data_IF_817879929201
#
_entry.id   IF_817879929201
#
_cell.length_a   1.000
_cell.length_b   1.000
_cell.length_c   1.000
_cell.angle_alpha   90.00
_cell.angle_beta   90.00
_cell.angle_gamma   90.00
#
_symmetry.space_group_name_H-M   'P 1'
#
loop_
_entity.id
_entity.type
_entity.pdbx_description
1 polymer ?
#
# COMPACT_ATOMS: atom_id res chain seq x y z
N UNK A 1 -0.07 3.56 -9.18
CA UNK A 1 0.46 3.44 -7.57
C UNK A 1 -1.04 3.15 -6.54
N UNK A 2 -2.06 3.36 -6.63
CA UNK A 2 -3.30 3.03 -5.80
C UNK A 2 -3.57 1.60 -6.15
N UNK A 3 -4.07 1.38 -7.54
CA UNK A 3 -4.80 -0.18 -8.44
C UNK A 3 -3.36 -1.31 -7.47
N UNK A 4 -2.58 -0.87 -7.51
CA UNK A 4 -1.29 -2.06 -7.05
C UNK A 4 -1.26 -2.52 -5.51
N UNK A 5 -1.44 -0.87 -4.62
CA UNK A 5 -1.41 -1.28 -3.30
C UNK A 5 -3.31 -1.82 -2.81
N UNK A 6 -3.99 -1.14 -3.81
CA UNK A 6 -5.54 -1.93 -3.45
C UNK A 6 -5.66 -3.69 -4.17
N UNK A 7 -4.55 -4.12 -5.19
CA UNK A 7 -4.54 -5.19 -5.63
C UNK A 7 -3.80 -5.86 -4.28
N UNK A 8 -2.92 -5.72 -4.01
CA UNK A 8 -2.07 -5.73 -2.51
C UNK A 8 -2.78 -5.94 -1.69
N UNK A 9 -3.74 -5.14 -1.15
CA UNK A 9 -4.97 -5.31 0.25
C UNK A 9 -5.94 -6.60 -0.78
N UNK A 10 -6.53 -6.17 -1.98
CA UNK A 10 -7.08 -7.89 -2.23
C UNK A 10 -6.41 -9.21 -2.11
N UNK A 11 -5.13 -9.49 -2.54
CA UNK A 11 -4.22 -10.40 -2.37
C UNK A 11 -3.79 -10.47 -0.92
N UNK A 12 -3.88 -9.61 -0.22
CA UNK A 12 -3.18 -9.96 1.32
C UNK A 12 -3.87 -11.20 1.75
N UNK A 13 -4.87 -11.41 1.82
CA UNK A 13 -5.84 -12.59 2.39
C UNK A 13 -4.88 -14.12 2.02
N UNK A 14 -4.17 -13.90 0.36
CA UNK A 14 -3.97 -15.11 -0.16
C UNK A 14 -2.59 -14.99 -0.59
N UNK A 15 -1.76 -13.68 -0.10
CA UNK A 15 -0.49 -13.93 0.39
C UNK A 15 0.34 -14.40 1.81
N UNK A 16 1.50 -15.15 1.77
CA UNK A 16 1.81 -15.54 2.70
C UNK A 16 1.96 -14.34 4.09
N UNK A 17 1.37 -15.48 5.50
CA UNK A 17 1.61 -14.29 6.71
C UNK A 17 2.49 -13.71 7.03
N UNK A 18 3.91 -14.15 6.88
CA UNK A 18 5.15 -13.15 6.80
C UNK A 18 4.97 -12.00 6.03
N UNK A 19 4.24 -11.75 4.39
CA UNK A 19 4.50 -10.88 3.50
C UNK A 19 2.89 -9.88 4.23
N UNK A 20 2.36 -10.70 4.64
CA UNK A 20 0.81 -10.11 5.56
C UNK A 20 0.82 -8.92 6.69
N UNK A 21 1.86 -9.16 7.07
CA UNK A 21 2.73 -8.72 9.03
C UNK A 21 3.17 -7.37 8.04
N UNK A 22 4.23 -7.51 7.13
CA UNK A 22 4.77 -6.65 6.71
C UNK A 22 4.17 -5.72 6.09
N UNK A 23 3.32 -6.05 4.95
CA UNK A 23 2.49 -5.07 3.90
C UNK A 23 1.66 -4.15 5.22
N UNK A 24 0.83 -5.08 6.45
CA UNK A 24 -0.08 -4.63 7.46
C UNK A 24 0.99 -3.08 8.47
N UNK A 25 2.34 -3.49 8.06
CA UNK A 25 2.78 -2.96 9.17
C UNK A 25 3.39 -1.05 8.81
N UNK A 26 3.70 -1.83 7.37
CA UNK A 26 3.88 -0.52 6.35
C UNK A 26 2.96 0.44 6.12
N UNK A 27 1.96 -0.51 5.82
CA UNK A 27 0.48 0.69 5.59
C UNK A 27 -0.67 0.70 7.10
N UNK A 28 0.10 0.82 7.82
CA UNK A 28 0.12 1.08 8.90
C UNK A 28 0.35 2.34 9.33
N UNK A 29 1.94 2.43 9.11
CA UNK A 29 2.81 3.81 9.13
C UNK A 29 2.40 4.99 8.45
N UNK A 30 1.84 3.99 7.16
CA UNK A 30 1.12 5.71 6.25
C UNK A 30 -0.15 5.78 6.99
N UNK A 31 -0.99 4.90 7.47
CA UNK A 31 -2.61 5.46 8.13
C UNK A 31 -2.11 6.05 9.28
N UNK A 32 -1.54 5.97 9.95
CA UNK A 32 -0.92 7.06 11.23
C UNK A 32 -0.39 8.19 10.61
N UNK A 33 0.56 8.61 9.23
CA UNK A 33 0.62 10.07 8.78
C UNK A 33 2.05 9.68 9.03
N UNK A 34 2.63 8.58 9.73
CA UNK A 34 4.47 8.64 10.01
C UNK A 34 5.19 8.46 8.87
N UNK A 35 4.73 7.92 7.56
CA UNK A 35 5.16 8.10 6.57
C UNK A 35 3.84 8.42 5.23
N UNK A 36 4.77 8.96 4.08
CA UNK A 36 3.63 9.14 3.04
C UNK A 36 3.40 8.49 1.71
N UNK A 37 2.27 8.08 0.89
CA UNK A 37 2.21 7.42 0.35
C UNK A 37 3.15 6.81 -0.93
N UNK A 38 4.09 7.58 -1.10
CA UNK A 38 5.51 7.45 -2.23
C UNK A 38 6.33 6.55 -1.35
N UNK A 39 6.15 6.68 -0.05
CA UNK A 39 7.61 5.87 0.81
C UNK A 39 6.76 4.91 1.24
N UNK A 40 5.71 4.37 1.35
CA UNK A 40 4.97 3.05 1.61
C UNK A 40 4.89 2.26 0.47
N UNK A 41 4.96 3.03 -0.83
CA UNK A 41 4.76 2.05 -2.17
C UNK A 41 6.25 1.18 -2.65
N UNK A 42 7.33 2.61 -1.82
CA UNK A 42 8.83 2.11 -2.05
C UNK A 42 8.89 1.06 -1.27
N UNK A 43 8.56 1.07 0.32
CA UNK A 43 9.21 -0.30 1.31
C UNK A 43 8.18 -1.31 0.86
N UNK A 44 7.28 -1.17 0.16
CA UNK A 44 6.24 -2.60 -0.47
C UNK A 44 7.03 -3.33 -1.39
N UNK A 45 7.52 -2.53 -2.28
CA UNK A 45 8.44 -2.48 -3.61
C UNK A 45 9.68 -3.16 -2.83
N UNK A 46 10.35 -2.49 -2.61
CA UNK A 46 11.61 -3.01 -2.06
C UNK A 46 11.68 -4.48 -1.24
N UNK A 47 10.32 -4.70 -0.32
CA UNK A 47 10.16 -5.67 0.63
C UNK A 47 9.38 -6.64 -0.53
N UNK A 48 9.39 -7.03 -1.40
CA UNK A 48 8.59 -8.29 -2.69
C UNK A 48 7.90 -7.92 -1.94
N UNK A 49 6.64 -7.21 -1.45
CA UNK A 49 5.72 -7.30 -0.99
C UNK A 49 4.35 -6.95 -1.99
N UNK A 50 5.06 -6.19 -2.86
CA UNK A 50 4.23 -5.72 -4.36
C UNK A 50 4.90 -6.99 -5.64
N UNK A 51 4.32 -6.74 -6.43
CA UNK A 51 4.93 -7.22 -7.91
C UNK A 51 5.55 -5.93 -8.48
N UNK A 52 6.66 -5.85 -8.53
CA UNK A 52 7.19 -4.64 -9.58
C UNK A 52 6.44 -4.90 -11.14
N UNK A 53 6.17 -3.32 -11.10
CA UNK A 53 5.34 -3.36 -12.47
C UNK A 53 6.32 -3.41 -13.63
N UNK A 54 5.91 -5.09 -14.49
CA UNK A 54 6.97 -4.79 -15.62
C UNK A 54 7.36 -3.53 -16.40
N UNK A 55 5.89 -2.64 -16.58
CA UNK A 55 5.80 -1.43 -16.66
C UNK A 55 6.51 -0.53 -16.33
N UNK A 56 8.06 0.14 -16.22
CA UNK A 56 8.29 1.63 -15.68
C UNK A 56 7.50 2.47 -17.03
N UNK A 57 6.46 2.37 -17.39
CA UNK A 57 5.09 3.42 -17.58
C UNK A 57 5.38 4.72 -15.88
N UNK A 58 6.70 5.61 -16.46
CA UNK A 58 6.22 6.94 -15.38
C UNK A 58 5.30 6.63 -14.55
N UNK A 59 4.63 5.86 -13.82
CA UNK A 59 3.79 6.26 -12.80
C UNK A 59 3.32 7.53 -12.52
N UNK A 60 1.95 8.41 -13.15
CA UNK A 60 1.91 9.49 -13.18
C UNK A 60 1.43 10.04 -11.63
N UNK A 61 1.93 10.22 -10.86
CA UNK A 61 1.89 10.72 -9.54
C UNK A 61 -0.18 10.86 -9.87
N UNK A 62 -0.63 10.07 -9.28
CA UNK A 62 -2.05 10.13 -9.63
C UNK A 62 -2.16 11.18 -8.35
N UNK A 63 -2.42 11.96 -8.64
CA UNK A 63 -2.76 12.62 -7.06
C UNK A 63 -3.93 12.08 -6.48
N UNK A 64 -3.99 11.53 -5.52
CA UNK A 64 -4.90 11.18 -4.14
C UNK A 64 -5.39 12.49 -3.88
N UNK A 65 -6.50 12.90 -4.31
CA UNK A 65 -7.24 13.00 -3.38
C UNK A 65 -7.76 13.12 -1.86
N UNK A 66 -7.87 14.03 -1.35
CA UNK A 66 -7.95 14.20 0.17
C UNK A 66 -8.63 12.76 0.68
N UNK A 67 -9.75 12.64 -0.17
CA UNK A 67 -11.12 11.76 0.13
C UNK A 67 -10.43 10.46 -0.29
N UNK A 68 -9.98 10.02 -1.41
CA UNK A 68 -8.92 8.53 -1.75
C UNK A 68 -7.99 8.19 -0.63
N UNK A 69 -7.66 9.30 -0.43
CA UNK A 69 -6.31 8.75 0.80
C UNK A 69 -7.16 9.18 2.05
N UNK A 70 -7.94 9.82 2.96
CA UNK A 70 -8.89 9.27 3.75
C UNK A 70 -9.57 7.35 3.53
N UNK A 71 -10.10 7.93 2.64
CA UNK A 71 -10.66 6.16 2.51
C UNK A 71 -9.53 5.00 2.63
N UNK A 72 -8.51 5.22 2.07
CA UNK A 72 -7.16 4.37 2.12
C UNK A 72 -7.27 3.84 3.33
N UNK A 73 -7.01 4.88 3.79
CA UNK A 73 -6.02 5.27 5.72
C UNK A 73 -7.37 4.44 6.47
N UNK A 74 -8.14 5.29 5.84
CA UNK A 74 -9.96 4.13 6.78
C UNK A 74 -10.05 2.34 6.59
N UNK A 75 -9.79 2.36 5.64
CA UNK A 75 -9.40 1.11 4.96
C UNK A 75 -8.34 -0.18 5.23
N UNK A 76 -7.36 0.34 6.03
CA UNK A 76 -6.50 0.06 6.17
C UNK A 76 -6.17 0.30 7.97
N UNK A 77 -6.60 0.97 8.46
CA UNK A 77 -7.58 0.80 10.22
C UNK A 77 -8.37 0.07 10.20
N UNK A 78 -9.10 -0.49 9.36
CA UNK A 78 -10.33 -1.50 10.00
C UNK A 78 -9.39 -2.88 9.46
N UNK A 79 -8.40 -2.71 8.68
CA UNK A 79 -7.57 -4.47 8.47
C UNK A 79 -6.65 -4.11 9.48
N UNK A 80 -6.08 -3.40 10.15
CA UNK A 80 -4.87 -3.61 11.42
C UNK A 80 -5.99 -3.45 12.84
N UNK A 81 -7.28 -3.17 13.22
CA UNK A 81 -7.47 -3.54 14.40
C UNK A 81 -8.09 -4.60 14.73
#
# INVERSE_FOLDING_TARGET
>A
MHRQIEDALANLKSSLPQKQEKIKAILFRYARGEMGLDQAYYELLDDDLIAMPQRCAVFAKVPLSEEDELRLKEKIKGLTS
#
